data_IF_423540479704
#
_entry.id   IF_423540479704
#
_cell.length_a   1.000
_cell.length_b   1.000
_cell.length_c   1.000
_cell.angle_alpha   90.00
_cell.angle_beta   90.00
_cell.angle_gamma   90.00
#
_symmetry.space_group_name_H-M   'P 1'
#
loop_
_entity.id
_entity.type
_entity.pdbx_description
1 polymer ?
#
# COMPACT_ATOMS: atom_id res chain seq x y z
N UNK A 1 15.53 58.90 17.01
CA UNK A 1 16.34 57.76 17.42
C UNK A 1 15.99 56.48 16.35
N UNK A 2 17.03 56.29 16.08
CA UNK A 2 16.56 55.27 14.68
C UNK A 2 17.07 54.03 15.40
N UNK A 3 16.25 53.06 14.98
CA UNK A 3 16.48 51.67 15.14
C UNK A 3 17.15 50.97 13.99
N UNK A 4 17.94 49.98 13.74
CA UNK A 4 17.98 49.68 12.65
C UNK A 4 17.31 47.97 12.04
N UNK A 5 17.36 48.01 11.26
CA UNK A 5 16.27 46.52 10.92
C UNK A 5 17.76 45.51 10.80
N UNK A 6 17.02 44.34 10.59
CA UNK A 6 17.85 43.05 10.88
C UNK A 6 17.29 42.77 9.67
N UNK A 7 18.36 42.18 8.88
CA UNK A 7 18.29 41.42 7.34
C UNK A 7 18.25 39.89 7.85
N UNK A 8 17.08 39.75 6.89
CA UNK A 8 17.01 38.33 7.12
C UNK A 8 18.04 37.55 6.14
N UNK A 9 18.82 36.66 6.45
CA UNK A 9 19.94 35.65 5.41
C UNK A 9 19.16 35.02 4.73
N UNK A 10 19.21 34.95 3.67
CA UNK A 10 18.35 34.03 2.56
C UNK A 10 19.56 33.06 2.66
N UNK A 11 19.31 31.58 3.11
CA UNK A 11 20.31 31.26 2.56
C UNK A 11 19.41 29.94 0.86
N UNK A 12 20.61 30.87 0.00
CA UNK A 12 20.78 29.62 -0.93
C UNK A 12 21.48 28.61 -1.61
N UNK A 13 20.56 27.52 -1.09
CA UNK A 13 20.96 26.56 -1.22
C UNK A 13 21.48 26.44 -3.11
N UNK A 14 22.76 26.29 -3.58
CA UNK A 14 23.24 25.57 -4.64
C UNK A 14 23.15 24.10 -4.82
N UNK A 15 21.72 24.09 -5.56
CA UNK A 15 22.06 23.02 -6.80
C UNK A 15 23.21 22.66 -7.80
N UNK A 16 24.23 21.95 -7.44
CA UNK A 16 25.15 21.72 -8.76
C UNK A 16 23.94 20.62 -9.89
N UNK A 17 23.77 21.64 -10.29
CA UNK A 17 23.55 20.55 -11.84
C UNK A 17 24.92 20.11 -12.30
N UNK A 18 25.12 19.12 -12.38
CA UNK A 18 25.99 18.51 -12.80
C UNK A 18 25.36 18.23 -14.33
N UNK A 19 25.30 18.77 -15.07
CA UNK A 19 25.21 18.77 -16.77
C UNK A 19 26.35 17.75 -17.49
N UNK A 20 25.76 16.38 -17.47
CA UNK A 20 26.47 14.70 -18.58
C UNK A 20 25.87 14.97 -19.76
N UNK A 21 26.42 15.66 -20.88
CA UNK A 21 26.35 15.79 -21.71
C UNK A 21 26.42 14.02 -22.53
N UNK A 22 24.78 14.25 -22.63
CA UNK A 22 24.43 12.60 -23.20
C UNK A 22 24.54 12.66 -24.71
N UNK A 23 25.75 12.02 -25.34
CA UNK A 23 25.71 12.06 -27.19
C UNK A 23 24.27 11.02 -27.30
N UNK A 24 23.78 11.25 -28.02
CA UNK A 24 22.49 10.11 -28.68
C UNK A 24 23.32 9.10 -29.52
N UNK A 25 23.12 7.94 -29.19
CA UNK A 25 23.91 7.44 -29.98
C UNK A 25 22.44 6.24 -30.42
N UNK A 26 22.76 6.61 -31.61
CA UNK A 26 21.29 5.40 -32.82
C UNK A 26 22.07 4.87 -33.33
N UNK A 27 22.50 3.73 -32.58
CA UNK A 27 22.74 2.31 -32.91
C UNK A 27 22.43 0.95 -31.79
N UNK A 28 22.12 0.10 -32.10
CA UNK A 28 22.28 -1.80 -31.01
C UNK A 28 23.03 -1.46 -30.48
N UNK A 29 22.63 -0.14 -28.90
CA UNK A 29 23.39 0.17 -28.04
C UNK A 29 23.63 -0.76 -27.02
N UNK A 30 24.45 -0.14 -26.93
CA UNK A 30 25.78 -0.22 -25.16
C UNK A 30 24.41 -0.98 -23.96
N UNK A 31 24.36 -2.34 -24.09
CA UNK A 31 23.60 -2.75 -23.51
C UNK A 31 24.53 -2.98 -21.71
N UNK A 32 25.68 -3.05 -22.09
CA UNK A 32 26.39 -2.90 -20.48
C UNK A 32 26.03 -1.31 -19.41
N UNK A 33 26.21 -1.65 -18.31
CA UNK A 33 25.90 -0.83 -17.56
C UNK A 33 26.94 0.15 -16.75
N UNK A 34 26.60 1.28 -17.22
CA UNK A 34 27.97 2.53 -16.14
C UNK A 34 28.14 2.03 -14.82
N UNK A 35 29.16 2.50 -13.98
CA UNK A 35 29.38 2.66 -12.98
C UNK A 35 27.99 3.30 -12.33
N UNK A 36 27.29 4.72 -12.64
CA UNK A 36 26.31 5.24 -11.97
C UNK A 36 25.34 4.25 -12.32
N UNK A 37 24.59 3.96 -13.19
CA UNK A 37 23.46 2.48 -13.34
C UNK A 37 23.73 1.63 -12.43
N UNK A 38 24.74 1.12 -12.14
CA UNK A 38 24.74 0.18 -11.61
C UNK A 38 24.71 0.27 -10.11
N UNK A 39 25.39 1.39 -9.54
CA UNK A 39 24.55 2.10 -8.41
C UNK A 39 23.52 2.26 -8.23
N UNK A 40 22.78 2.93 -9.31
CA UNK A 40 21.42 3.21 -9.10
C UNK A 40 20.66 1.30 -8.68
N UNK A 41 21.13 0.44 -9.68
CA UNK A 41 20.46 -0.61 -9.96
C UNK A 41 20.32 -1.30 -8.27
N UNK A 42 21.64 -1.21 -7.72
CA UNK A 42 22.15 -1.60 -6.22
C UNK A 42 20.82 -0.87 -5.39
N UNK A 43 20.81 0.55 -5.70
CA UNK A 43 19.53 0.84 -4.75
C UNK A 43 18.37 0.40 -4.60
N UNK A 44 18.01 -0.58 -5.79
CA UNK A 44 16.74 -1.29 -6.49
C UNK A 44 17.00 -2.29 -5.78
N UNK A 45 17.59 -3.05 -5.46
CA UNK A 45 18.28 -4.28 -4.76
C UNK A 45 18.11 -4.63 -3.40
N UNK A 46 17.08 -5.90 -3.61
CA UNK A 46 16.93 -6.03 -1.66
C UNK A 46 18.32 -6.34 -1.53
N UNK A 47 18.68 -5.89 -0.01
CA UNK A 47 20.21 -5.93 0.57
C UNK A 47 20.60 -7.43 0.54
N UNK A 48 21.66 -7.78 0.29
CA UNK A 48 22.18 -9.20 0.70
C UNK A 48 21.85 -9.15 2.26
N UNK A 49 21.14 -10.52 2.67
CA UNK A 49 20.86 -11.18 3.78
C UNK A 49 19.54 -10.50 4.07
N UNK A 50 18.84 -9.81 3.50
CA UNK A 50 17.61 -9.23 3.82
C UNK A 50 16.66 -10.64 3.70
N UNK A 51 16.22 -11.22 5.03
CA UNK A 51 14.94 -11.85 5.35
C UNK A 51 13.72 -11.26 5.60
N UNK A 52 12.65 -12.19 5.48
CA UNK A 52 11.58 -11.40 5.14
C UNK A 52 10.99 -11.46 6.75
N UNK A 53 10.25 -10.36 7.70
CA UNK A 53 10.29 -10.22 8.73
C UNK A 53 9.44 -11.75 9.14
N UNK A 54 10.27 -12.39 9.92
CA UNK A 54 9.58 -13.62 10.70
C UNK A 54 8.21 -13.86 11.38
N UNK A 55 7.16 -14.08 10.59
CA UNK A 55 5.55 -13.50 11.57
C UNK A 55 5.89 -14.10 13.21
N UNK A 56 5.88 -13.13 13.75
CA UNK A 56 6.46 -12.94 15.32
C UNK A 56 6.18 -14.49 16.03
N UNK A 57 5.17 -15.04 15.51
CA UNK A 57 4.54 -16.07 15.85
C UNK A 57 3.48 -16.88 15.08
N UNK A 58 3.66 -18.11 14.98
CA UNK A 58 3.25 -19.30 13.35
C UNK A 58 1.77 -19.33 13.76
N UNK A 59 1.25 -19.24 15.25
CA UNK A 59 -0.17 -19.31 15.36
C UNK A 59 -1.26 -18.33 15.57
N UNK A 60 -0.47 -16.98 15.46
CA UNK A 60 -0.70 -15.83 15.25
C UNK A 60 -1.12 -15.82 14.02
N UNK A 61 -0.50 -15.72 12.93
CA UNK A 61 -0.32 -15.65 11.54
C UNK A 61 -1.25 -16.86 11.16
N UNK A 62 -1.64 -17.79 11.10
CA UNK A 62 -2.36 -18.84 11.03
C UNK A 62 -3.75 -18.51 11.54
N UNK A 63 -4.16 -17.93 12.67
CA UNK A 63 -5.32 -17.57 12.94
C UNK A 63 -5.51 -16.08 12.13
N UNK A 64 -4.60 -15.13 11.81
CA UNK A 64 -4.81 -14.23 10.67
C UNK A 64 -5.24 -14.40 9.18
N UNK A 65 -4.46 -15.86 8.47
CA UNK A 65 -4.58 -16.08 7.95
C UNK A 65 -6.31 -17.04 7.63
N UNK A 66 -6.62 -17.61 8.90
CA UNK A 66 -8.35 -17.82 8.64
C UNK A 66 -9.13 -16.90 8.88
N UNK A 67 -9.07 -15.53 9.68
CA UNK A 67 -9.52 -14.58 9.71
C UNK A 67 -9.23 -14.18 7.88
N UNK A 68 -8.76 -13.84 7.34
CA UNK A 68 -8.56 -13.33 6.18
C UNK A 68 -8.95 -13.87 5.20
N UNK A 69 -9.86 -15.10 4.96
CA UNK A 69 -10.84 -15.96 4.46
C UNK A 69 -11.84 -16.33 4.87
N UNK A 70 -12.55 -16.11 6.22
CA UNK A 70 -13.15 -16.07 6.66
C UNK A 70 -14.53 -14.94 6.32
N UNK A 71 -15.60 -15.20 5.75
CA UNK A 71 -16.81 -14.75 5.35
C UNK A 71 -17.41 -13.98 6.38
N UNK A 72 -17.72 -15.06 7.65
CA UNK A 72 -18.26 -14.27 8.66
C UNK A 72 -18.20 -12.80 9.11
N UNK A 73 -16.74 -12.42 9.03
CA UNK A 73 -15.70 -11.22 9.41
C UNK A 73 -17.06 -9.45 8.65
N UNK A 74 -17.67 -10.54 7.46
CA UNK A 74 -18.74 -9.03 6.87
C UNK A 74 -19.96 -9.34 7.46
N UNK A 75 -20.74 -8.45 7.17
CA UNK A 75 -21.94 -8.07 8.03
C UNK A 75 -23.35 -8.89 7.68
N UNK A 76 -22.94 -9.20 6.19
CA UNK A 76 -24.28 -10.17 5.78
C UNK A 76 -23.53 -11.77 5.55
N UNK A 77 -22.16 -12.10 5.62
CA UNK A 77 -21.56 -13.30 6.47
C UNK A 77 -21.19 -13.69 4.32
N UNK A 78 -21.27 -13.04 3.24
CA UNK A 78 -21.07 -12.96 2.04
C UNK A 78 -19.70 -12.96 1.56
N UNK A 79 -18.98 -11.81 1.89
CA UNK A 79 -17.56 -11.46 1.84
C UNK A 79 -16.94 -11.77 3.12
N UNK A 80 -14.99 -11.50 2.45
CA UNK A 80 -14.41 -12.58 3.18
C UNK A 80 -13.39 -11.01 2.38
N UNK A 81 -11.90 -10.63 2.85
CA UNK A 81 -10.59 -9.96 2.81
C UNK A 81 -9.85 -10.52 1.35
N UNK A 82 -10.14 -11.88 1.05
CA UNK A 82 -9.67 -13.22 0.30
C UNK A 82 -11.06 -12.30 -0.94
N UNK A 83 -12.18 -11.99 -1.56
CA UNK A 83 -13.01 -11.55 -1.80
C UNK A 83 -12.43 -10.79 -2.99
N UNK A 84 -11.92 -9.49 -2.42
CA UNK A 84 -11.34 -8.46 -3.36
C UNK A 84 -9.30 -8.56 -3.54
N UNK A 85 -8.78 -9.44 -2.36
CA UNK A 85 -7.31 -9.53 -2.48
C UNK A 85 -7.27 -11.12 -2.63
N UNK A 86 -7.70 -11.94 -4.11
CA UNK A 86 -7.68 -13.03 -4.21
C UNK A 86 -6.22 -13.56 -4.83
N UNK A 87 -5.74 -14.54 -3.95
CA UNK A 87 -4.20 -14.96 -4.53
C UNK A 87 -3.69 -15.44 -5.60
N UNK A 88 -4.74 -15.66 -6.24
CA UNK A 88 -4.86 -16.32 -7.73
C UNK A 88 -4.27 -15.19 -8.65
N UNK A 89 -4.31 -14.00 -8.40
CA UNK A 89 -4.59 -12.62 -9.11
C UNK A 89 -3.15 -11.66 -8.41
N UNK A 90 -2.62 -12.32 -7.52
CA UNK A 90 -1.26 -11.80 -7.33
C UNK A 90 -2.20 -10.51 -5.59
N UNK A 91 -3.08 -11.26 -5.21
CA UNK A 91 -4.12 -10.61 -3.94
C UNK A 91 -4.60 -8.95 -4.70
N UNK A 92 -5.00 -8.95 -6.19
CA UNK A 92 -6.01 -7.73 -6.63
C UNK A 92 -7.10 -9.21 -6.94
N UNK A 93 -8.29 -8.36 -7.46
CA UNK A 93 -9.55 -8.58 -8.03
C UNK A 93 -9.39 -8.38 -9.63
N UNK A 94 -8.66 -7.87 -10.03
CA UNK A 94 -8.76 -7.47 -11.45
C UNK A 94 -9.85 -7.02 -12.21
N UNK A 95 -10.26 -5.71 -11.14
CA UNK A 95 -11.28 -4.92 -11.28
C UNK A 95 -10.96 -3.35 -11.06
N UNK A 96 -11.31 -2.68 -12.15
CA UNK A 96 -10.74 -1.17 -11.74
C UNK A 96 -11.42 -0.53 -10.30
N UNK A 97 -12.56 -0.64 -10.22
CA UNK A 97 -13.01 -0.59 -8.72
C UNK A 97 -13.97 -2.10 -8.20
N UNK A 98 -13.64 -2.63 -6.71
CA UNK A 98 -13.80 -3.46 -6.57
C UNK A 98 -15.54 -3.84 -6.02
N UNK A 99 -16.39 -4.96 -6.04
CA UNK A 99 -17.37 -5.22 -6.01
C UNK A 99 -17.03 -6.05 -4.66
N UNK A 100 -17.79 -5.64 -3.51
CA UNK A 100 -18.12 -6.38 -2.03
C UNK A 100 -19.67 -6.18 -1.72
N UNK A 101 -19.80 -5.69 -0.36
CA UNK A 101 -21.51 -5.07 -0.22
C UNK A 101 -21.48 -3.85 -1.05
N UNK A 102 -20.91 -3.31 -1.36
CA UNK A 102 -21.13 -2.10 -2.65
C UNK A 102 -20.17 -1.74 -3.83
N UNK A 103 -20.37 -1.23 -4.11
CA UNK A 103 -18.78 -0.40 -5.63
C UNK A 103 -17.73 0.27 -4.11
N UNK A 104 -17.05 -0.46 -4.54
CA UNK A 104 -15.46 0.37 -3.82
C UNK A 104 -15.35 2.13 -4.65
N UNK A 105 -14.57 2.69 -4.26
CA UNK A 105 -14.24 4.40 -5.16
C UNK A 105 -12.86 4.18 -5.47
N UNK A 106 -11.74 3.09 -4.91
CA UNK A 106 -10.34 2.68 -5.52
C UNK A 106 -9.93 1.22 -5.87
N UNK A 107 -9.34 1.54 -6.56
CA UNK A 107 -8.78 0.22 -6.56
C UNK A 107 -7.93 -0.86 -5.65
N UNK A 108 -8.06 -2.43 -5.78
CA UNK A 108 -7.98 -3.18 -4.53
C UNK A 108 -5.93 -3.22 -5.03
N UNK A 109 -5.45 -3.08 -4.15
CA UNK A 109 -3.93 -3.51 -4.92
C UNK A 109 -3.17 -4.43 -3.80
N UNK A 110 -2.64 -4.94 -4.19
CA UNK A 110 -1.30 -5.80 -4.19
C UNK A 110 -0.90 -5.99 -2.65
N UNK A 111 -1.41 -7.74 -1.60
CA UNK A 111 -0.83 -7.71 -0.79
C UNK A 111 0.68 -8.20 -0.26
N UNK A 112 1.11 -8.31 -1.30
CA UNK A 112 2.64 -8.81 -1.98
C UNK A 112 3.71 -7.69 -1.41
N UNK A 113 4.68 -8.41 -0.29
CA UNK A 113 5.76 -7.16 0.47
C UNK A 113 4.92 -5.68 0.91
N UNK A 114 3.91 -6.21 1.74
CA UNK A 114 3.21 -4.93 2.02
C UNK A 114 3.31 -4.12 3.50
N UNK A 115 4.32 -5.57 3.84
CA UNK A 115 4.86 -5.71 5.32
C UNK A 115 5.73 -4.43 5.73
N UNK A 116 6.62 -3.90 5.20
CA UNK A 116 7.23 -3.12 5.55
C UNK A 116 6.39 -1.86 4.78
N UNK A 117 5.60 -1.70 4.78
CA UNK A 117 5.33 -0.36 3.69
C UNK A 117 4.76 0.29 5.17
N UNK A 118 5.82 1.99 5.43
CA UNK A 118 5.31 2.77 6.41
C UNK A 118 3.59 3.54 6.04
N UNK A 119 3.16 3.30 5.12
CA UNK A 119 1.38 3.98 5.40
C UNK A 119 0.60 2.99 4.09
N UNK A 120 -0.42 2.91 4.71
CA UNK A 120 -1.21 1.63 4.07
C UNK A 120 -2.44 2.48 3.40
N UNK A 121 -3.65 2.16 2.49
CA UNK A 121 -4.29 2.51 1.55
C UNK A 121 -3.83 3.56 0.57
N UNK A 122 -4.01 3.77 -0.27
CA UNK A 122 -3.81 4.77 -1.43
C UNK A 122 -3.49 6.52 -0.86
N UNK A 123 -4.43 6.71 0.02
CA UNK A 123 -4.47 8.17 0.69
C UNK A 123 -3.48 7.72 1.95
N UNK A 124 -3.09 6.77 2.37
CA UNK A 124 -2.47 6.54 3.83
C UNK A 124 -3.12 6.83 4.98
N UNK A 125 -4.41 6.13 4.77
CA UNK A 125 -5.65 6.63 5.94
C UNK A 125 -4.95 5.30 7.14
N UNK A 126 -3.90 5.26 7.39
CA UNK A 126 -3.49 4.13 8.45
C UNK A 126 -1.83 3.93 8.07
N UNK A 127 -1.26 4.37 9.61
CA UNK A 127 0.43 3.87 9.46
C UNK A 127 0.90 2.65 10.26
N UNK A 128 -0.07 1.53 10.19
CA UNK A 128 0.58 0.54 10.30
C UNK A 128 -0.50 -1.05 9.79
N UNK A 129 0.49 -1.64 9.48
CA UNK A 129 -0.38 -3.09 8.88
C UNK A 129 -1.51 -3.85 9.53
N UNK A 130 -1.55 -3.63 10.89
CA UNK A 130 -2.27 -4.14 11.58
C UNK A 130 -4.02 -3.16 11.81
N UNK A 131 -3.27 -1.75 11.87
CA UNK A 131 -4.80 -0.73 11.45
C UNK A 131 -5.49 -0.76 10.42
N UNK A 132 -4.91 -1.08 9.43
CA UNK A 132 -5.44 -1.17 8.35
C UNK A 132 -6.45 -1.51 7.68
N UNK A 133 -6.44 -3.07 8.15
CA UNK A 133 -7.70 -3.60 7.65
C UNK A 133 -8.40 -3.82 8.39
N UNK A 134 -8.64 -2.98 9.62
CA UNK A 134 -9.75 -2.05 10.37
C UNK A 134 -10.70 -1.13 9.73
N UNK A 135 -9.82 -0.61 8.97
CA UNK A 135 -11.22 0.32 7.75
C UNK A 135 -11.96 -0.54 7.19
N UNK A 136 -11.59 -2.13 6.35
CA UNK A 136 -11.97 -2.30 5.55
C UNK A 136 -13.66 -2.89 6.54
N UNK A 137 -13.28 -3.28 7.28
CA UNK A 137 -14.31 -4.18 8.05
C UNK A 137 -15.73 -3.35 8.62
N UNK A 138 -15.86 -1.67 8.72
CA UNK A 138 -16.26 -0.85 9.27
C UNK A 138 -17.09 -0.39 7.73
N UNK A 139 -16.29 -0.47 6.24
CA UNK A 139 -16.66 0.21 5.32
C UNK A 139 -17.85 -0.37 4.37
N UNK A 140 -19.08 0.27 4.81
CA UNK A 140 -20.08 -0.13 3.90
C UNK A 140 -20.38 -0.79 2.64
N UNK A 141 -19.37 -0.42 1.94
CA UNK A 141 -18.78 -0.72 0.74
C UNK A 141 -18.05 -1.51 0.25
N UNK A 142 -17.31 -2.05 1.46
CA UNK A 142 -16.58 -3.57 1.63
C UNK A 142 -16.92 -4.61 2.60
N UNK A 143 -16.88 -4.67 3.47
CA UNK A 143 -17.30 -5.61 4.62
C UNK A 143 -18.72 -5.31 5.30
N UNK A 144 -18.95 -3.90 5.48
CA UNK A 144 -20.00 -3.73 5.74
C UNK A 144 -20.73 -3.84 7.00
N UNK A 145 -19.68 -4.14 8.20
CA UNK A 145 -19.44 -4.81 8.92
C UNK A 145 -20.11 -3.78 10.32
N UNK A 146 -20.15 -3.83 11.39
CA UNK A 146 -20.26 -2.97 12.60
C UNK A 146 -19.44 -3.72 13.97
N UNK A 147 -18.64 -2.49 14.42
CA UNK A 147 -18.11 -3.28 16.00
C UNK A 147 -18.06 -4.19 16.87
N UNK A 148 -19.47 -4.10 16.99
CA UNK A 148 -20.48 -5.09 18.04
C UNK A 148 -20.29 -6.45 17.64
N UNK A 149 -21.07 -6.13 16.21
CA UNK A 149 -21.51 -7.53 15.42
C UNK A 149 -20.13 -8.56 15.19
N UNK A 150 -19.30 -7.83 14.69
CA UNK A 150 -17.86 -8.23 14.82
C UNK A 150 -17.46 -8.99 15.85
N UNK A 151 -17.48 -7.98 17.18
CA UNK A 151 -16.98 -9.21 18.60
C UNK A 151 -17.95 -10.21 18.69
N UNK A 152 -19.42 -10.28 18.64
CA UNK A 152 -20.40 -11.04 18.83
C UNK A 152 -20.11 -12.54 18.22
N UNK A 153 -19.79 -12.29 17.18
CA UNK A 153 -19.28 -13.15 15.51
C UNK A 153 -18.20 -13.94 16.00
N UNK A 154 -17.22 -13.49 16.89
CA UNK A 154 -16.00 -14.07 17.12
C UNK A 154 -16.66 -14.97 18.39
N UNK A 155 -17.38 -14.09 19.46
CA UNK A 155 -17.57 -14.92 20.64
C UNK A 155 -18.66 -16.19 20.70
N UNK A 156 -19.67 -15.93 19.50
CA UNK A 156 -20.61 -17.22 18.82
C UNK A 156 -19.81 -18.65 18.32
N UNK A 157 -18.50 -18.09 17.78
CA UNK A 157 -18.01 -19.21 16.69
C UNK A 157 -17.11 -19.65 17.48
N UNK A 158 -17.38 -21.00 18.02
CA UNK A 158 -16.61 -21.72 18.74
C UNK A 158 -15.26 -21.80 18.52
N UNK A 159 -14.45 -21.99 16.99
CA UNK A 159 -13.34 -22.04 16.36
C UNK A 159 -12.78 -20.46 16.63
N UNK A 160 -13.12 -19.51 16.26
CA UNK A 160 -12.69 -18.15 16.27
C UNK A 160 -12.06 -17.39 17.35
N UNK A 161 -13.59 -18.02 18.52
CA UNK A 161 -13.60 -17.92 20.11
C UNK A 161 -12.39 -18.60 20.71
N UNK A 162 -11.87 -19.85 20.44
CA UNK A 162 -10.76 -20.61 20.74
C UNK A 162 -9.72 -20.18 19.98
N UNK A 163 -9.39 -19.84 19.20
CA UNK A 163 -8.53 -19.35 18.37
C UNK A 163 -8.53 -18.01 18.89
N UNK A 164 -9.27 -17.16 18.99
CA UNK A 164 -9.12 -15.46 19.85
C UNK A 164 -8.06 -15.82 20.95
N UNK A 165 -8.51 -16.88 22.07
CA UNK A 165 -8.68 -16.90 23.21
C UNK A 165 -6.92 -17.40 23.87
N UNK A 166 -6.73 -18.17 22.70
CA UNK A 166 -5.26 -19.16 23.08
C UNK A 166 -4.14 -17.71 22.68
N UNK A 167 -4.70 -16.14 22.15
CA UNK A 167 -3.50 -14.99 21.76
C UNK A 167 -3.92 -14.13 22.89
N UNK A 168 -5.13 -14.02 22.65
CA UNK A 168 -5.38 -12.67 23.71
C UNK A 168 -6.52 -12.83 25.02
N UNK A 169 -6.21 -13.87 25.06
CA UNK A 169 -7.14 -14.00 26.58
C UNK A 169 -8.52 -14.17 25.95
N UNK A 170 -9.28 -14.10 26.88
CA UNK A 170 -10.98 -14.56 27.25
C UNK A 170 -11.46 -13.06 26.23
N UNK A 171 -12.42 -13.03 25.43
CA UNK A 171 -13.11 -12.23 24.68
C UNK A 171 -14.59 -11.78 25.71
N UNK A 172 -14.62 -10.20 26.08
CA UNK A 172 -15.86 -9.73 26.38
C UNK A 172 -17.07 -10.59 26.99
N UNK A 173 -17.71 -10.68 27.65
CA UNK A 173 -19.19 -11.60 27.55
C UNK A 173 -19.82 -11.04 27.02
N UNK A 174 -19.96 -11.15 25.98
CA UNK A 174 -21.55 -10.89 24.65
C UNK A 174 -22.33 -11.16 25.08
N UNK A 175 -22.66 -12.08 25.77
CA UNK A 175 -24.34 -12.95 25.65
C UNK A 175 -24.85 -11.83 26.88
N UNK A 176 -24.13 -10.89 27.37
CA UNK A 176 -24.60 -9.65 28.62
C UNK A 176 -25.44 -8.60 27.40
N UNK A 177 -26.08 -8.97 26.67
CA UNK A 177 -26.61 -8.10 25.50
C UNK A 177 -26.81 -6.62 26.41
N UNK A 178 -27.57 -6.30 27.31
CA UNK A 178 -27.68 -5.02 28.18
C UNK A 178 -26.22 -4.28 28.17
N UNK A 179 -24.83 -4.73 28.29
CA UNK A 179 -23.48 -4.37 28.44
C UNK A 179 -23.52 -3.87 26.77
N UNK A 180 -23.42 -5.87 25.97
CA UNK A 180 -23.04 -5.13 24.78
C UNK A 180 -24.14 -5.82 23.22
N UNK A 181 -24.83 -4.15 22.93
CA UNK A 181 -25.97 -4.50 21.84
C UNK A 181 -25.74 -5.56 20.24
N UNK A 182 -26.40 -6.23 19.87
CA UNK A 182 -26.11 -6.79 19.42
C UNK A 182 -25.30 -6.36 17.84
N UNK A 183 -25.72 -5.25 17.75
CA UNK A 183 -24.85 -4.04 16.80
C UNK A 183 -24.53 -2.35 17.61
N UNK A 184 -23.81 -2.01 16.62
CA UNK A 184 -23.32 -0.82 17.30
C UNK A 184 -21.41 -0.63 16.88
N UNK A 185 -21.58 0.86 16.50
CA UNK A 185 -20.05 1.25 16.07
C UNK A 185 -20.29 2.89 16.36
N UNK A 186 -18.76 3.50 16.54
CA UNK A 186 -18.77 4.95 16.58
C UNK A 186 -18.69 5.37 15.31
N UNK A 187 -18.76 4.56 14.10
CA UNK A 187 -18.38 5.19 12.99
C UNK A 187 -20.17 5.35 12.07
N UNK A 188 -21.12 4.78 12.60
CA UNK A 188 -22.54 5.00 12.60
C UNK A 188 -23.14 6.49 12.93
N UNK A 189 -23.93 6.93 12.03
CA UNK A 189 -24.22 8.00 12.33
C UNK A 189 -25.14 8.23 13.57
N UNK A 190 -24.80 9.39 14.45
CA UNK A 190 -25.23 9.53 16.09
C UNK A 190 -26.26 9.16 16.13
N UNK A 191 -27.62 9.36 15.37
CA UNK A 191 -28.88 9.18 15.41
C UNK A 191 -29.68 7.82 15.00
N UNK A 192 -28.65 6.90 14.19
CA UNK A 192 -28.81 5.47 13.87
C UNK A 192 -29.15 4.80 15.13
N UNK A 193 -29.81 3.78 14.92
CA UNK A 193 -29.79 2.62 15.69
C UNK A 193 -28.04 2.09 16.35
N UNK A 194 -27.22 1.90 15.57
CA UNK A 194 -25.80 1.38 16.19
C UNK A 194 -25.12 2.86 16.59
N UNK A 195 -25.02 3.90 15.96
CA UNK A 195 -24.55 5.08 16.83
C UNK A 195 -25.26 5.07 18.07
N UNK A 196 -26.38 5.14 18.14
CA UNK A 196 -27.29 5.13 19.76
C UNK A 196 -26.64 4.01 20.38
N UNK A 197 -27.01 2.53 19.88
CA UNK A 197 -26.48 1.31 20.93
C UNK A 197 -24.74 1.89 21.43
N UNK A 198 -23.94 2.21 20.47
CA UNK A 198 -22.71 2.31 20.99
C UNK A 198 -22.48 3.33 21.68
N UNK A 199 -23.15 4.36 21.90
CA UNK A 199 -23.30 5.69 22.88
C UNK A 199 -23.49 5.22 24.18
N UNK A 200 -24.47 4.41 24.10
CA UNK A 200 -25.00 3.92 25.52
C UNK A 200 -24.45 2.74 26.44
N UNK A 201 -22.74 2.22 25.81
CA UNK A 201 -22.25 1.56 26.57
C UNK A 201 -21.13 2.48 27.07
N UNK A 202 -20.68 1.96 28.02
CA UNK A 202 -20.04 2.43 29.08
C UNK A 202 -18.28 2.81 28.24
N UNK A 203 -17.72 3.67 28.88
CA UNK A 203 -16.06 3.88 28.12
C UNK A 203 -15.33 2.48 28.13
N UNK A 204 -15.48 1.84 29.20
CA UNK A 204 -14.83 0.53 29.48
C UNK A 204 -15.01 -0.78 28.63
N UNK A 205 -16.58 -0.67 28.64
CA UNK A 205 -17.13 -1.95 27.30
C UNK A 205 -16.88 -1.35 25.58
N UNK A 206 -16.76 -0.39 25.62
CA UNK A 206 -16.31 0.64 24.55
C UNK A 206 -14.63 0.05 24.15
N UNK A 207 -14.01 0.14 25.14
CA UNK A 207 -12.57 -0.18 24.93
C UNK A 207 -12.29 -1.63 24.98
N UNK A 208 -13.24 -2.24 25.62
CA UNK A 208 -12.91 -3.85 25.78
C UNK A 208 -13.27 -4.44 24.25
N UNK A 209 -14.34 -4.13 23.40
CA UNK A 209 -14.60 -3.87 21.73
C UNK A 209 -13.54 -3.76 20.94
N UNK A 210 -13.26 -1.83 20.98
CA UNK A 210 -11.80 -1.89 20.11
C UNK A 210 -10.77 -3.00 20.64
N UNK A 211 -10.17 -3.10 22.41
CA UNK A 211 -9.34 -4.12 22.08
C UNK A 211 -9.59 -5.36 21.11
N UNK A 212 -10.91 -5.80 20.99
CA UNK A 212 -11.03 -7.15 20.08
C UNK A 212 -11.03 -6.94 18.31
N UNK A 213 -11.47 -5.73 18.07
CA UNK A 213 -10.62 -5.03 16.73
C UNK A 213 -9.37 -4.65 15.98
N UNK A 214 -8.64 -4.45 17.64
CA UNK A 214 -7.17 -4.44 17.64
C UNK A 214 -6.56 -5.47 17.36
N UNK A 215 -6.59 -6.54 18.08
CA UNK A 215 -6.41 -8.00 18.19
C UNK A 215 -6.60 -8.67 16.91
N UNK A 216 -7.60 -8.32 16.12
CA UNK A 216 -8.02 -8.91 14.64
C UNK A 216 -7.21 -8.25 13.69
N UNK A 217 -6.67 -6.90 14.17
CA UNK A 217 -5.77 -6.54 13.44
C UNK A 217 -4.31 -6.62 13.09
N UNK A 218 -3.88 -7.19 14.20
CA UNK A 218 -2.70 -7.75 14.89
C UNK A 218 -2.45 -9.02 14.10
N UNK A 219 -3.46 -9.68 14.12
CA UNK A 219 -3.72 -11.25 13.53
C UNK A 219 -3.12 -11.10 12.19
N UNK A 220 -3.86 -10.21 11.35
CA UNK A 220 -4.54 -10.18 10.53
C UNK A 220 -2.96 -9.90 9.47
N UNK A 221 -2.36 -8.67 10.38
CA UNK A 221 -0.98 -8.61 10.52
C UNK A 221 0.34 -9.43 10.09
N UNK A 222 0.08 -10.43 11.22
CA UNK A 222 0.84 -11.20 11.28
C UNK A 222 1.32 -11.98 9.96
N UNK A 223 0.04 -12.79 9.56
CA UNK A 223 -0.33 -13.30 8.74
C UNK A 223 0.43 -12.86 7.30
N UNK A 224 -0.15 -11.20 6.67
CA UNK A 224 0.22 -10.52 5.73
C UNK A 224 1.91 -10.18 5.81
N UNK A 225 2.74 -10.50 6.99
CA UNK A 225 4.53 -10.40 6.89
C UNK A 225 4.94 -12.04 6.30
N UNK A 226 3.45 -12.57 6.12
CA UNK A 226 4.44 -14.07 5.36
C UNK A 226 3.91 -13.65 4.04
N UNK A 227 3.28 -12.89 3.29
CA UNK A 227 3.27 -12.70 1.50
C UNK A 227 4.27 -11.49 0.96
N UNK A 228 5.49 -12.16 1.05
CA UNK A 228 6.76 -11.95 0.88
C UNK A 228 7.84 -12.55 0.04
N UNK A 229 7.60 -11.96 -1.27
CA UNK A 229 8.80 -12.05 -2.06
C UNK A 229 9.59 -11.25 -2.90
N UNK A 230 10.98 -11.73 -2.96
CA UNK A 230 12.11 -11.13 -3.94
C UNK A 230 12.83 -11.99 -4.68
N UNK A 231 12.19 -12.47 -5.47
CA UNK A 231 12.74 -13.61 -6.54
C UNK A 231 12.42 -13.39 -7.84
N UNK A 232 12.42 -12.39 -8.09
CA UNK A 232 11.99 -11.78 -9.72
C UNK A 232 13.11 -11.99 -10.57
N UNK A 233 12.97 -11.89 -12.15
CA UNK A 233 14.01 -12.07 -13.16
C UNK A 233 15.49 -10.33 -12.68
N UNK A 234 14.26 -9.64 -12.10
CA UNK A 234 15.32 -8.69 -11.70
C UNK A 234 16.26 -8.85 -10.71
N UNK A 235 15.50 -9.28 -9.96
CA UNK A 235 16.48 -9.87 -8.42
C UNK A 235 17.77 -10.56 -9.01
N UNK A 236 17.59 -11.35 -9.80
CA UNK A 236 18.49 -12.39 -10.23
C UNK A 236 19.22 -11.54 -11.41
N UNK A 237 19.16 -10.72 -11.96
CA UNK A 237 19.39 -9.86 -12.80
C UNK A 237 20.18 -8.59 -11.79
N UNK A 238 20.02 -8.24 -11.18
CA UNK A 238 20.49 -7.10 -10.01
C UNK A 238 21.90 -7.78 -9.16
N UNK A 239 21.67 -9.23 -9.15
CA UNK A 239 22.36 -9.93 -8.32
C UNK A 239 23.43 -10.17 -9.20
N UNK A 240 23.44 -10.48 -10.29
CA UNK A 240 24.18 -10.94 -11.23
C UNK A 240 25.11 -9.80 -12.06
N UNK A 241 24.52 -8.36 -11.68
CA UNK A 241 25.41 -7.12 -12.48
C UNK A 241 26.48 -6.90 -11.17
N UNK A 242 26.14 -7.27 -9.63
CA UNK A 242 27.10 -6.93 -8.99
C UNK A 242 28.54 -7.79 -8.93
N UNK A 243 28.14 -8.72 -9.69
CA UNK A 243 29.43 -9.72 -9.37
C UNK A 243 30.21 -9.52 -11.48
N UNK A 244 29.18 -9.13 -12.10
CA UNK A 244 29.62 -9.18 -13.51
C UNK A 244 29.22 -7.92 -13.95
N UNK A 245 29.77 -6.46 -14.56
CA UNK A 245 28.97 -5.60 -14.69
C UNK A 245 28.53 -5.54 -15.98
N UNK A 246 28.86 -6.70 -16.75
CA UNK A 246 27.60 -6.86 -18.03
C UNK A 246 26.80 -8.09 -18.04
N UNK A 247 26.52 -8.90 -17.48
CA UNK A 247 26.29 -10.04 -17.32
C UNK A 247 25.63 -10.43 -19.23
N UNK A 248 25.07 -11.35 -19.70
CA UNK A 248 24.49 -11.34 -20.82
C UNK A 248 23.00 -11.42 -20.61
N UNK A 249 22.17 -10.97 -21.86
CA UNK A 249 20.80 -11.24 -21.82
C UNK A 249 20.33 -12.83 -21.57
N UNK A 250 19.37 -13.04 -20.53
CA UNK A 250 18.54 -14.53 -21.09
C UNK A 250 16.84 -14.00 -21.27
N UNK A 251 16.38 -15.32 -21.75
CA UNK A 251 15.17 -14.75 -21.61
C UNK A 251 14.12 -14.82 -20.69
N UNK A 252 15.01 -14.42 -19.45
CA UNK A 252 14.01 -13.89 -18.17
C UNK A 252 14.11 -12.93 -17.86
N UNK A 253 15.86 -11.98 -18.68
CA UNK A 253 15.68 -10.70 -18.48
C UNK A 253 16.71 -10.60 -20.02
N UNK A 254 16.00 -10.13 -21.18
CA UNK A 254 15.90 -10.24 -22.08
C UNK A 254 16.81 -8.58 -22.38
N UNK A 255 17.23 -8.44 -23.67
CA UNK A 255 17.67 -6.86 -24.09
C UNK A 255 17.13 -5.90 -23.97
N UNK A 256 15.74 -6.31 -24.62
CA UNK A 256 14.66 -4.75 -24.21
C UNK A 256 14.29 -4.52 -22.80
N UNK A 257 14.39 -5.78 -21.80
CA UNK A 257 14.27 -5.42 -20.38
C UNK A 257 15.50 -4.36 -19.53
N UNK A 258 16.61 -4.81 -20.22
CA UNK A 258 17.78 -3.86 -19.98
C UNK A 258 17.99 -2.80 -20.05
N UNK A 259 17.70 -2.17 -21.38
CA UNK A 259 17.36 -1.38 -22.39
C UNK A 259 16.47 -0.30 -21.35
N UNK A 260 15.09 -0.97 -21.14
CA UNK A 260 14.34 -0.18 -19.87
C UNK A 260 14.66 -0.60 -18.51
N UNK A 261 15.35 -0.84 -17.83
CA UNK A 261 16.03 -0.66 -16.86
C UNK A 261 16.93 0.93 -16.62
N UNK A 262 17.81 0.32 -17.75
CA UNK A 262 18.53 1.91 -18.24
C UNK A 262 17.93 3.30 -18.12
N UNK A 263 16.63 3.40 -19.05
CA UNK A 263 16.05 4.03 -19.49
C UNK A 263 15.34 4.46 -17.54
N UNK A 264 14.87 3.84 -16.85
CA UNK A 264 14.20 3.27 -15.33
C UNK A 264 15.16 4.33 -14.65
N UNK A 265 16.03 3.91 -14.21
CA UNK A 265 17.64 4.19 -13.24
C UNK A 265 18.07 5.72 -14.13
N UNK A 266 17.73 5.93 -15.69
CA UNK A 266 18.44 7.24 -15.80
C UNK A 266 17.29 8.00 -16.34
N UNK A 267 17.07 8.44 -18.12
CA UNK A 267 16.96 8.90 -18.61
C UNK A 267 15.35 9.67 -18.23
N UNK A 268 14.65 8.44 -18.20
CA UNK A 268 13.01 8.60 -17.59
C UNK A 268 12.53 8.92 -16.45
N UNK A 269 13.73 9.37 -15.35
CA UNK A 269 13.42 9.81 -14.36
C UNK A 269 12.67 8.73 -13.45
N UNK A 270 12.05 7.63 -13.10
CA UNK A 270 11.18 6.70 -12.88
C UNK A 270 12.04 6.70 -11.34
N UNK A 271 12.88 6.65 -11.21
CA UNK A 271 13.26 6.63 -9.79
C UNK A 271 13.21 7.73 -8.63
N UNK A 272 12.90 9.25 -9.19
CA UNK A 272 12.35 9.77 -8.52
C UNK A 272 11.35 9.37 -7.27
N UNK A 273 10.46 8.19 -8.07
CA UNK A 273 9.20 8.32 -6.91
C UNK A 273 9.11 7.13 -6.97
N UNK A 274 9.96 5.73 -7.67
CA UNK A 274 10.04 4.27 -8.09
C UNK A 274 11.46 3.84 -7.64
N UNK A 275 11.70 4.39 -6.19
CA UNK A 275 13.04 4.26 -5.39
C UNK A 275 12.92 3.13 -4.17
N UNK A 276 14.23 2.41 -4.16
CA UNK A 276 14.62 1.37 -3.41
C UNK A 276 13.79 -0.05 -3.59
N UNK A 277 14.25 -0.89 -2.73
CA UNK A 277 13.84 -2.01 -2.76
C UNK A 277 12.09 -2.96 -3.17
N UNK A 278 11.38 -1.82 -3.03
CA UNK A 278 9.96 -2.12 -3.16
C UNK A 278 9.48 -1.06 -4.53
N UNK A 279 10.27 -0.29 -5.10
CA UNK A 279 10.39 0.64 -6.32
C UNK A 279 8.96 1.19 -5.98
N UNK A 280 9.05 1.85 -4.41
CA UNK A 280 8.27 3.22 -4.54
C UNK A 280 9.41 3.94 -3.05
N UNK A 281 8.97 4.96 -3.19
CA UNK A 281 9.84 6.26 -2.13
C UNK A 281 8.61 6.21 -1.15
N UNK A 282 7.44 5.36 -1.22
CA UNK A 282 6.19 5.61 0.01
C UNK A 282 6.08 6.88 -0.02
N UNK A 283 6.29 7.63 -0.49
CA UNK A 283 6.06 9.06 -0.36
C UNK A 283 4.11 9.53 -1.44
N UNK A 284 3.69 10.42 -0.77
CA UNK A 284 2.60 10.80 -1.81
C UNK A 284 2.55 12.25 -3.10
N UNK A 285 1.79 11.73 -4.19
CA UNK A 285 2.54 12.87 -5.37
C UNK A 285 1.09 12.90 -5.70
N UNK A 286 0.87 14.25 -6.08
CA UNK A 286 -0.34 14.59 -7.56
C UNK A 286 0.46 14.01 -8.85
N UNK A 287 -0.17 13.30 -9.55
CA UNK A 287 0.16 13.17 -10.72
C UNK A 287 -0.87 13.95 -11.67
N UNK A 288 -1.60 14.78 -11.28
CA UNK A 288 -2.87 15.79 -12.02
C UNK A 288 -3.40 14.59 -12.95
N UNK A 289 -3.87 13.16 -12.29
CA UNK A 289 -4.84 12.43 -12.49
C UNK A 289 -6.41 13.04 -12.47
N UNK A 290 -7.01 13.18 -13.60
CA UNK A 290 -7.95 13.87 -13.86
C UNK A 290 -9.39 13.46 -12.94
N UNK A 291 -10.24 14.53 -12.11
CA UNK A 291 -10.91 13.88 -11.19
C UNK A 291 -12.31 12.98 -12.10
N UNK A 292 -12.39 11.61 -11.04
CA UNK A 292 -13.63 11.33 -11.12
C UNK A 292 -14.92 11.15 -10.19
N UNK A 293 -14.41 11.71 -8.72
CA UNK A 293 -15.08 11.76 -7.34
C UNK A 293 -14.73 13.04 -7.00
N UNK A 294 -15.22 14.22 -6.89
CA UNK A 294 -14.66 15.43 -6.11
C UNK A 294 -14.17 15.23 -4.81
N UNK A 295 -14.85 13.58 -3.61
CA UNK A 295 -15.22 13.63 -2.61
C UNK A 295 -13.78 12.94 -2.56
N UNK A 296 -12.83 12.17 -3.82
CA UNK A 296 -11.84 11.69 -3.44
C UNK A 296 -10.79 12.85 -3.21
N UNK A 297 -10.32 13.11 -2.26
CA UNK A 297 -9.42 14.29 -1.97
C UNK A 297 -7.81 13.48 -1.68
N UNK A 298 -7.47 12.30 -1.76
CA UNK A 298 -6.29 11.31 -1.55
C UNK A 298 -5.60 11.80 -0.49
N UNK A 299 -4.88 11.89 0.06
CA UNK A 299 -3.62 12.18 1.01
C UNK A 299 -4.37 13.28 1.89
N UNK A 300 -4.89 14.14 1.45
CA UNK A 300 -5.89 14.95 2.62
C UNK A 300 -6.97 14.12 3.42
N UNK A 301 -7.56 13.72 2.45
CA UNK A 301 -8.43 13.17 3.54
C UNK A 301 -8.12 11.95 4.06
N UNK A 302 -7.25 11.56 3.87
CA UNK A 302 -6.63 9.55 4.22
C UNK A 302 -5.35 10.74 5.73
N UNK A 303 -5.12 12.02 5.50
CA UNK A 303 -4.55 12.49 7.15
C UNK A 303 -5.70 13.07 7.96
N UNK A 304 -6.68 13.07 7.41
CA UNK A 304 -7.98 13.73 8.37
C UNK A 304 -8.49 12.61 8.84
N UNK A 305 -8.55 11.25 8.24
CA UNK A 305 -9.02 9.86 8.94
C UNK A 305 -7.98 9.60 9.49
N UNK A 306 -6.80 9.94 9.26
CA UNK A 306 -5.65 8.74 10.49
C UNK A 306 -5.56 9.18 11.64
N UNK A 307 -5.65 10.80 11.67
CA UNK A 307 -5.35 11.73 12.92
C UNK A 307 -6.67 11.38 13.71
N UNK A 308 -7.84 11.25 13.04
CA UNK A 308 -9.31 10.86 13.82
C UNK A 308 -9.10 9.63 14.25
N UNK A 309 -8.68 8.54 14.01
CA UNK A 309 -8.58 7.10 14.30
C UNK A 309 -7.78 7.10 15.53
N UNK A 310 -8.69 5.95 16.52
CA UNK A 310 -8.05 5.97 17.49
C UNK A 310 -6.80 4.53 17.66
N UNK A 311 -6.83 3.69 16.13
CA UNK A 311 -6.49 2.62 15.56
C UNK A 311 -5.01 3.48 14.68
N UNK A 312 -4.20 4.35 15.14
CA UNK A 312 -2.86 5.06 14.62
C UNK A 312 -2.21 4.60 15.84
N UNK A 313 -0.46 5.06 14.98
CA UNK A 313 0.74 4.48 16.24
C UNK A 313 0.45 5.41 17.37
N UNK A 314 0.13 6.68 17.37
CA UNK A 314 -0.01 7.36 18.92
C UNK A 314 -1.48 6.99 19.23
N UNK A 315 -2.21 5.72 18.99
CA UNK A 315 -3.56 6.01 19.96
C UNK A 315 -3.49 5.00 20.86
N UNK A 316 -4.45 4.53 21.81
CA UNK A 316 -4.36 3.54 23.04
C UNK A 316 -4.43 2.37 22.63
N UNK A 317 -4.38 1.79 21.25
CA UNK A 317 -4.46 0.26 21.15
C UNK A 317 -2.95 0.04 20.21
N UNK A 318 -2.16 1.20 20.40
CA UNK A 318 -0.76 0.90 19.48
C UNK A 318 0.20 -0.27 20.40
N UNK A 319 0.51 -0.89 20.02
CA UNK A 319 1.86 -1.85 20.84
C UNK A 319 2.77 -0.80 21.13
N UNK A 320 4.03 -1.93 21.75
CA UNK A 320 5.18 -1.16 21.85
C UNK A 320 5.64 -1.03 20.68
N UNK A 321 5.31 -1.51 19.33
CA UNK A 321 6.01 -1.30 17.33
C UNK A 321 5.15 0.19 16.80
N UNK A 322 4.64 0.76 17.87
CA UNK A 322 4.06 2.08 17.42
C UNK A 322 4.82 3.02 17.16
N UNK A 323 5.39 2.94 15.80
CA UNK A 323 6.09 4.65 15.69
C UNK A 323 5.26 5.92 15.79
N UNK A 324 4.53 5.95 16.74
CA UNK A 324 4.15 7.94 17.18
C UNK A 324 5.01 9.27 16.80
N UNK A 325 6.25 8.76 16.70
CA UNK A 325 6.95 10.04 16.23
C UNK A 325 6.78 10.54 14.67
N UNK A 326 6.43 9.44 13.64
CA UNK A 326 6.14 9.13 12.37
C UNK A 326 4.19 10.66 12.09
N UNK A 327 3.78 10.41 13.16
CA UNK A 327 2.46 11.49 12.96
C UNK A 327 2.89 12.75 13.86
N UNK A 328 3.88 13.34 14.15
CA UNK A 328 4.53 14.75 14.76
C UNK A 328 4.70 15.29 13.61
N UNK A 329 5.28 15.05 12.64
CA UNK A 329 5.75 16.51 11.53
C UNK A 329 5.03 15.55 9.87
N UNK A 330 3.73 15.64 10.43
CA UNK A 330 2.64 15.39 9.37
C UNK A 330 2.47 16.67 8.28
N UNK A 331 2.87 16.92 7.31
CA UNK A 331 2.37 18.03 6.35
C UNK A 331 0.94 18.75 6.51
N UNK A 332 0.60 19.96 6.87
CA UNK A 332 -0.82 20.34 6.71
C UNK A 332 -1.53 19.53 5.66
N UNK A 333 -2.98 18.95 5.69
CA UNK A 333 -3.70 18.43 5.11
C UNK A 333 -3.68 19.01 3.63
N UNK A 334 -4.33 19.80 3.57
CA UNK A 334 -4.47 20.81 2.13
C UNK A 334 -3.24 20.93 1.37
N UNK A 335 -2.13 20.83 1.98
CA UNK A 335 -1.36 20.84 1.07
C UNK A 335 -1.30 19.76 -0.07
N UNK A 336 -1.69 18.57 0.38
CA UNK A 336 -1.45 16.79 -0.38
C UNK A 336 -2.62 16.75 -1.08
N UNK A 337 -3.40 17.47 -1.15
CA UNK A 337 -4.88 17.58 -2.08
C UNK A 337 -4.66 16.42 -3.21
N UNK A 338 -5.31 15.99 -3.43
CA UNK A 338 -5.35 15.06 -4.84
C UNK A 338 -4.25 14.07 -4.82
N UNK A 339 -3.24 14.04 -3.90
CA UNK A 339 -2.02 13.45 -3.53
C UNK A 339 -2.45 12.09 -3.45
N UNK A 340 -1.34 10.87 -3.84
CA UNK A 340 -1.92 9.56 -3.68
C UNK A 340 -0.31 8.58 -3.29
N UNK A 341 -0.38 8.03 -2.49
CA UNK A 341 0.87 6.85 -2.27
C UNK A 341 1.30 6.07 -3.59
N UNK A 342 2.84 6.38 -3.42
CA UNK A 342 3.51 6.21 -4.89
C UNK A 342 3.39 4.16 -4.54
N UNK A 343 2.78 3.34 -5.83
CA UNK A 343 2.63 1.54 -5.02
C UNK A 343 3.71 1.43 -5.48
N UNK A 344 4.04 0.04 -4.93
CA UNK A 344 5.41 -0.82 -5.47
C UNK A 344 4.83 -1.38 -6.77
N UNK A 345 5.93 -1.31 -7.60
CA UNK A 345 6.40 -1.90 -8.98
C UNK A 345 6.18 -3.21 -9.04
N UNK A 346 6.50 -4.01 -7.83
CA UNK A 346 6.43 -5.64 -7.79
C UNK A 346 5.65 -6.55 -8.35
N UNK A 347 5.85 -7.33 -8.48
CA UNK A 347 4.46 -7.48 -9.31
C UNK A 347 3.57 -7.33 -10.05
N UNK A 348 4.16 -5.71 -11.08
CA UNK A 348 3.01 -4.95 -11.55
C UNK A 348 2.13 -5.05 -12.47
N UNK A 349 2.99 -6.59 -13.51
CA UNK A 349 2.42 -6.87 -14.48
C UNK A 349 1.22 -7.88 -13.96
N UNK A 350 0.97 -8.00 -12.61
CA UNK A 350 -0.01 -9.24 -12.68
C UNK A 350 -1.55 -8.22 -12.03
N UNK A 351 -0.80 -6.72 -11.77
CA UNK A 351 -2.13 -6.23 -10.99
C UNK A 351 -2.49 -5.13 -11.23
N UNK A 352 -2.94 -5.17 -13.25
CA UNK A 352 -4.10 -4.63 -13.95
C UNK A 352 -5.44 -4.39 -13.42
N UNK A 353 -5.90 -3.42 -13.38
CA UNK A 353 -5.73 -2.35 -13.93
C UNK A 353 -4.90 -1.41 -13.26
N UNK A 354 -4.77 -0.94 -13.41
CA UNK A 354 -3.50 0.75 -13.09
C UNK A 354 -3.77 2.22 -12.49
N UNK A 355 -3.49 2.51 -11.81
CA UNK A 355 -3.68 3.96 -10.84
C UNK A 355 -4.92 3.50 -9.45
N UNK A 356 -4.90 4.34 -8.61
CA UNK A 356 -5.60 4.35 -7.66
C UNK A 356 -7.38 3.98 -7.76
N UNK A 357 -7.68 4.23 -9.01
CA UNK A 357 -8.90 4.24 -9.83
C UNK A 357 -9.20 3.30 -10.41
N UNK A 358 -8.03 2.30 -11.01
CA UNK A 358 -7.84 1.59 -11.92
C UNK A 358 -8.09 2.31 -13.38
N UNK A 359 -8.12 3.27 -13.93
CA UNK A 359 -7.98 3.42 -15.25
C UNK A 359 -7.91 3.21 -15.92
N UNK A 360 -5.98 2.45 -16.42
CA UNK A 360 -5.44 2.11 -16.98
C UNK A 360 -5.33 0.77 -17.12
N UNK A 361 -5.66 0.07 -18.17
CA UNK A 361 -5.93 -1.19 -18.51
C UNK A 361 -4.55 -2.37 -19.06
N UNK A 362 -3.59 -1.29 -19.38
CA UNK A 362 -2.18 -1.99 -19.41
C UNK A 362 -0.62 -1.46 -19.04
N UNK A 363 0.05 -1.59 -18.93
CA UNK A 363 1.40 -0.65 -18.38
C UNK A 363 1.54 0.09 -19.67
N UNK A 364 1.77 -0.17 -20.71
CA UNK A 364 1.82 0.62 -21.50
C UNK A 364 0.67 2.14 -21.48
N UNK A 365 -0.69 1.88 -21.70
CA UNK A 365 -1.01 3.17 -21.02
C UNK A 365 -1.16 3.68 -19.84
N UNK A 366 -0.38 3.45 -18.77
CA UNK A 366 -0.18 3.82 -17.10
C UNK A 366 1.29 4.57 -17.70
N UNK A 367 2.02 3.72 -18.60
CA UNK A 367 3.73 4.80 -18.90
C UNK A 367 3.45 5.79 -19.89
N UNK A 368 2.39 5.31 -20.65
CA UNK A 368 1.76 6.89 -21.43
C UNK A 368 1.39 7.80 -20.71
N UNK A 369 0.75 7.66 -19.61
CA UNK A 369 0.31 9.26 -19.41
C UNK A 369 1.44 9.95 -18.87
N UNK A 370 2.28 9.47 -18.12
CA UNK A 370 3.45 10.38 -17.28
C UNK A 370 3.93 11.35 -18.95
N UNK A 371 3.88 10.90 -20.35
CA UNK A 371 4.16 11.29 -21.45
C UNK A 371 3.29 12.62 -21.84
N UNK A 372 2.38 12.07 -21.42
CA UNK A 372 1.02 12.99 -22.43
C UNK A 372 -0.50 12.43 -21.46
N UNK A 373 -0.57 13.32 -20.53
CA UNK A 373 -1.20 13.51 -19.08
C UNK A 373 -2.96 13.83 -20.04
N UNK A 374 -4.24 13.20 -19.74
CA UNK A 374 -5.08 13.71 -20.46
C UNK A 374 -5.43 14.96 -19.96
N UNK A 375 -5.77 15.82 -20.19
CA UNK A 375 -6.80 17.11 -20.32
C UNK A 375 -8.19 17.13 -19.01
N UNK A 376 -8.11 17.89 -18.23
CA UNK A 376 -9.23 17.76 -17.07
C UNK A 376 -8.94 18.24 -15.96
N UNK A 377 -10.08 18.30 -14.89
CA UNK A 377 -10.03 18.90 -13.82
C UNK A 377 -9.15 18.23 -12.81
N UNK A 378 -8.15 18.84 -12.09
CA UNK A 378 -7.43 18.18 -11.02
C UNK A 378 -7.30 18.72 -9.96
N UNK A 379 -7.25 17.96 -8.73
CA UNK A 379 -7.42 18.36 -7.31
C UNK A 379 -6.00 18.48 -6.88
N UNK A 380 -5.83 19.96 -6.36
CA UNK A 380 -4.57 20.41 -5.56
C UNK A 380 -3.52 21.00 -6.99
N UNK A 381 -2.77 20.93 -6.08
CA UNK A 381 -1.19 21.23 -7.50
C UNK A 381 -0.43 19.56 -7.91
N UNK A 382 -0.39 19.79 -9.29
CA UNK A 382 0.45 18.29 -9.82
C UNK A 382 2.10 18.53 -8.91
N UNK A 383 2.50 17.73 -9.06
CA UNK A 383 3.95 17.10 -8.75
C UNK A 383 5.32 17.58 -9.90
N UNK A 384 5.75 18.53 -9.49
CA UNK A 384 6.40 19.66 -10.13
C UNK A 384 7.67 18.66 -10.88
N UNK A 385 8.41 17.51 -10.26
CA UNK A 385 9.12 16.60 -10.87
C UNK A 385 8.67 16.05 -12.12
N UNK A 386 7.24 15.70 -12.33
CA UNK A 386 7.10 15.45 -13.61
C UNK A 386 7.27 16.23 -14.86
N UNK A 387 7.57 17.17 -14.95
CA UNK A 387 7.60 17.92 -15.56
C UNK A 387 9.89 17.43 -16.08
N UNK A 388 9.28 16.63 -15.31
CA UNK A 388 11.56 16.41 -15.90
C UNK A 388 11.43 14.80 -17.00
N UNK A 389 10.35 14.36 -16.94
CA UNK A 389 10.20 13.48 -17.77
C UNK A 389 10.51 13.76 -19.15
N UNK A 390 11.37 13.03 -19.83
CA UNK A 390 11.54 13.46 -21.31
C UNK A 390 10.27 12.86 -22.64
N UNK A 391 10.45 13.39 -23.58
CA UNK A 391 9.34 12.21 -24.42
C UNK A 391 10.27 11.03 -24.92
N UNK A 392 9.39 10.14 -25.13
CA UNK A 392 10.18 9.23 -25.02
C UNK A 392 9.41 8.42 -26.59
N UNK A 393 10.37 7.71 -26.90
CA UNK A 393 9.92 7.27 -27.96
C UNK A 393 8.79 5.94 -27.93
N UNK A 394 8.17 5.36 -28.40
CA UNK A 394 6.98 4.31 -28.68
C UNK A 394 8.26 3.19 -28.32
N UNK A 395 9.32 2.68 -28.88
CA UNK A 395 10.16 1.58 -28.51
C UNK A 395 10.68 1.97 -27.15
N UNK A 396 11.00 3.32 -26.86
CA UNK A 396 11.52 3.15 -25.06
C UNK A 396 10.53 3.25 -24.03
N UNK A 397 9.33 3.33 -24.35
CA UNK A 397 7.65 2.69 -23.70
C UNK A 397 7.68 1.44 -23.94
N UNK A 398 8.08 0.69 -24.94
CA UNK A 398 7.71 -0.77 -24.94
C UNK A 398 8.99 -1.49 -24.04
N UNK A 399 10.35 -1.18 -24.02
CA UNK A 399 11.72 -1.47 -23.53
C UNK A 399 11.43 -1.34 -21.60
N UNK A 400 10.99 -0.09 -21.63
CA UNK A 400 10.31 0.12 -19.87
C UNK A 400 9.16 -0.89 -20.04
N UNK A 401 8.32 -0.98 -20.59
CA UNK A 401 7.22 -2.24 -20.37
C UNK A 401 7.56 -3.62 -19.90
N UNK A 402 8.78 -3.75 -20.94
CA UNK A 402 9.80 -5.12 -21.13
C UNK A 402 10.10 -4.80 -19.54
N UNK A 403 10.83 -3.73 -18.91
CA UNK A 403 11.38 -3.75 -17.82
C UNK A 403 10.59 -4.37 -16.99
N UNK A 404 9.17 -3.42 -16.84
CA UNK A 404 8.52 -3.63 -15.05
C UNK A 404 8.27 -5.19 -15.74
N UNK A 405 7.89 -5.90 -16.64
CA UNK A 405 7.70 -7.40 -16.34
C UNK A 405 8.41 -8.37 -15.76
N UNK A 406 9.26 -7.47 -16.19
CA UNK A 406 10.56 -8.76 -15.30
C UNK A 406 10.39 -8.25 -13.27
N UNK A 407 10.00 -7.49 -12.92
CA UNK A 407 9.70 -7.18 -11.68
C UNK A 407 8.53 -8.17 -11.04
N UNK A 408 7.91 -9.34 -11.89
CA UNK A 408 7.08 -10.61 -11.38
C UNK A 408 7.75 -11.03 -11.09
N UNK A 409 7.61 -11.92 -9.34
CA UNK A 409 8.09 -12.74 -8.81
C UNK A 409 7.10 -13.99 -8.95
N UNK A 410 7.81 -15.29 -8.60
CA UNK A 410 7.46 -16.53 -8.28
C UNK A 410 6.03 -17.15 -7.69
N UNK A 411 5.26 -17.39 -7.68
CA UNK A 411 3.63 -17.71 -7.14
C UNK A 411 4.05 -17.53 -5.27
N UNK A 412 3.61 -17.28 -4.29
CA UNK A 412 3.43 -17.65 -3.38
C UNK A 412 3.17 -19.20 -2.71
N UNK A 413 4.00 -19.33 -1.86
CA UNK A 413 3.46 -21.28 -1.61
C UNK A 413 2.35 -21.30 -1.01
N UNK A 414 1.27 -22.18 -1.06
CA UNK A 414 -0.31 -22.78 -1.06
C UNK A 414 -0.49 -22.58 0.62
N UNK A 415 0.83 -22.85 1.02
CA UNK A 415 0.74 -22.92 2.30
C UNK A 415 0.17 -21.34 3.41
N UNK A 416 0.51 -21.15 2.51
CA UNK A 416 -0.01 -19.12 2.42
C UNK A 416 -0.91 -18.60 2.06
N UNK A 417 -1.42 -18.96 0.88
CA UNK A 417 -2.24 -18.26 -0.27
C UNK A 417 -3.71 -18.98 0.08
N UNK A 418 -3.78 -20.64 0.67
CA UNK A 418 -5.01 -20.74 0.70
C UNK A 418 -5.58 -21.00 2.44
N UNK A 419 -7.20 -21.25 2.18
CA UNK A 419 -7.42 -21.19 3.77
C UNK A 419 -6.41 -22.18 4.74
N UNK A 420 -6.58 -22.04 5.63
CA UNK A 420 -5.85 -23.23 7.18
C UNK A 420 -7.02 -24.28 6.96
N UNK A 421 -6.10 -25.75 6.77
CA UNK A 421 -6.50 -26.77 7.12
C UNK A 421 -7.59 -26.61 8.84
N UNK A 422 -9.17 -26.80 8.90
CA UNK A 422 -9.98 -26.70 9.83
C UNK A 422 -9.26 -27.26 11.05
#
# INVERSE_FOLDING_TARGET
>A
MSRPLRGAAVVAALALAVTVPWLAADGAGDTAFTEAERAAVRALAVPPGHTPPDAPDPALAEFGQRLFFDRRLSGDGRFSCASCHQPERAFTDGLALPKAAGRGHRNTPTLINVADNPWFQWDGAADSLWSQTLLVVENPRELANDRLNLAHTLYRNKDLRAAYRRRFGPLPPMSEGARFPAHGSPQAAPDSPEGRAWRRMTTADQDAVNRVMANLGVALAAWQRRLVRYDSPFDHFAAALADNPDPPPDDAFPAAARRGLKLFVGEAQCTLCHSGPEFSNQAFHNLGVPVTDHRDTGRERGLRRLAASPFNAAGPYAGDDGDADRLRFLPPPASLRGAFKTPSLRNVARTAPYFHDGRFATLEEAVRFYLDPPEGEILGEREATLDLIPDLTDRQVADLVAFLKTLDSAPLPEAVTAPPSP
#
